data_IF_119117971472
#
_entry.id   IF_119117971472
#
_cell.length_a   1.000
_cell.length_b   1.000
_cell.length_c   1.000
_cell.angle_alpha   90.00
_cell.angle_beta   90.00
_cell.angle_gamma   90.00
#
_symmetry.space_group_name_H-M   'P 1'
#
loop_
_entity.id
_entity.type
_entity.pdbx_description
1 polymer ?
#
# COMPACT_ATOMS: atom_id res chain seq x y z
N UNK A 1 9.02 -10.20 5.39
CA UNK A 1 7.99 -11.32 4.48
C UNK A 1 6.69 -11.03 4.06
N UNK A 2 6.25 -10.56 2.93
CA UNK A 2 4.95 -10.18 2.43
C UNK A 2 4.66 -11.46 1.62
N UNK A 3 3.20 -11.75 2.36
CA UNK A 3 2.21 -12.49 1.89
C UNK A 3 0.97 -12.36 0.83
N UNK A 4 0.64 -12.39 -0.22
CA UNK A 4 -0.78 -12.34 -0.91
C UNK A 4 -1.24 -13.09 -1.40
N UNK A 5 -2.63 -13.51 -1.03
CA UNK A 5 -3.09 -15.04 -1.39
C UNK A 5 -5.10 -14.83 -1.23
N UNK A 6 -5.56 -15.77 -1.38
CA UNK A 6 -7.07 -15.63 -1.51
C UNK A 6 -7.67 -15.18 -0.41
N UNK A 7 -6.88 -15.19 0.91
CA UNK A 7 -7.25 -14.09 2.27
C UNK A 7 -6.67 -12.95 2.29
N UNK A 8 -6.00 -12.55 2.07
CA UNK A 8 -5.75 -11.02 1.56
C UNK A 8 -4.22 -11.02 1.53
N UNK A 9 -3.87 -9.64 2.00
CA UNK A 9 -2.31 -8.78 2.02
C UNK A 9 -1.87 -9.39 3.30
N UNK A 10 -0.75 -9.88 3.74
CA UNK A 10 -0.11 -10.26 5.14
C UNK A 10 1.23 -9.53 5.20
N UNK A 11 1.46 -8.64 5.74
CA UNK A 11 2.86 -8.71 6.16
C UNK A 11 3.62 -9.27 7.73
N UNK A 12 4.68 -9.77 7.51
CA UNK A 12 5.46 -10.39 8.37
C UNK A 12 5.34 -8.73 9.65
N UNK A 13 4.92 -9.18 10.96
CA UNK A 13 4.40 -8.40 12.06
C UNK A 13 2.99 -7.83 12.12
N UNK A 14 2.05 -7.99 11.26
CA UNK A 14 0.97 -7.26 11.40
C UNK A 14 0.02 -8.48 10.81
N UNK A 15 -1.25 -7.97 11.12
CA UNK A 15 -2.15 -8.74 10.95
C UNK A 15 -2.38 -8.72 9.64
N UNK A 16 -3.29 -10.04 8.97
CA UNK A 16 -3.71 -10.16 7.45
C UNK A 16 -4.87 -8.92 7.55
N UNK A 17 -4.52 -7.87 6.12
CA UNK A 17 -6.03 -7.42 5.74
C UNK A 17 -6.73 -7.85 4.53
N UNK A 18 -7.64 -8.20 4.69
CA UNK A 18 -8.79 -8.67 4.22
C UNK A 18 -9.37 -7.87 2.55
N UNK A 19 -9.61 -8.99 1.69
CA UNK A 19 -9.79 -8.50 0.42
C UNK A 19 -11.12 -7.29 0.05
N UNK A 20 -11.80 -7.65 1.59
CA UNK A 20 -13.13 -7.01 1.64
C UNK A 20 -12.71 -5.51 2.51
N UNK A 21 -11.81 -5.51 3.15
CA UNK A 21 -11.24 -4.25 3.90
C UNK A 21 -10.61 -3.32 2.77
N UNK A 22 -10.46 -3.84 1.64
CA UNK A 22 -10.12 -2.94 0.56
C UNK A 22 -10.73 -2.38 -0.41
N UNK A 23 -10.29 -0.90 -0.79
CA UNK A 23 -11.38 -0.55 -1.47
C UNK A 23 -10.81 -0.40 -3.06
N UNK A 24 -9.85 -0.44 -3.01
CA UNK A 24 -8.87 -0.27 -4.31
C UNK A 24 -7.36 0.08 -3.75
N UNK A 25 -6.05 -0.35 -4.68
CA UNK A 25 -4.98 -0.44 -4.94
C UNK A 25 -4.46 0.35 -5.68
N UNK A 26 -3.55 1.36 -5.37
CA UNK A 26 -3.08 2.33 -6.42
C UNK A 26 -1.61 1.66 -6.25
N UNK A 27 -0.99 1.78 -7.78
CA UNK A 27 0.45 1.55 -7.56
C UNK A 27 0.93 3.31 -8.00
N UNK A 28 1.66 3.66 -6.51
CA UNK A 28 1.99 4.81 -6.63
C UNK A 28 3.46 5.21 -7.50
N UNK A 29 3.86 5.65 -8.45
CA UNK A 29 5.38 5.77 -8.26
C UNK A 29 5.64 7.27 -8.24
N UNK A 30 6.87 7.35 -7.29
CA UNK A 30 7.57 8.37 -7.57
C UNK A 30 8.86 8.69 -7.46
N UNK A 31 9.59 8.86 -8.39
CA UNK A 31 10.93 9.32 -8.55
C UNK A 31 11.94 7.89 -9.04
N UNK A 32 12.70 7.55 -8.21
CA UNK A 32 12.93 6.05 -8.10
C UNK A 32 12.44 5.10 -7.44
N UNK A 33 10.99 5.17 -6.85
CA UNK A 33 10.59 4.64 -5.77
C UNK A 33 8.64 3.74 -6.56
N UNK A 34 8.95 2.60 -6.34
CA UNK A 34 7.44 2.54 -6.63
C UNK A 34 6.80 2.03 -5.13
N UNK A 35 5.34 2.41 -5.21
CA UNK A 35 4.44 1.90 -3.67
C UNK A 35 3.49 1.28 -4.18
N UNK A 36 3.18 0.42 -3.63
CA UNK A 36 1.77 -0.28 -3.74
C UNK A 36 1.00 0.12 -2.70
N UNK A 37 0.12 1.03 -2.37
CA UNK A 37 -0.99 1.42 -1.40
C UNK A 37 -2.44 0.85 -1.51
N UNK A 38 -2.65 0.00 -0.36
CA UNK A 38 -3.47 -0.58 -0.18
C UNK A 38 -4.84 0.52 0.04
N UNK A 39 -5.76 1.18 -0.18
CA UNK A 39 -6.96 2.15 0.57
C UNK A 39 -8.16 1.59 0.74
N UNK A 40 -8.26 1.16 2.17
CA UNK A 40 -9.36 0.97 3.56
C UNK A 40 -10.88 1.33 2.41
N UNK A 41 -11.83 0.81 2.61
CA UNK A 41 -13.12 1.24 2.99
C UNK A 41 -13.57 1.55 3.70
N UNK A 42 -14.19 2.50 3.44
CA UNK A 42 -14.90 3.76 4.86
C UNK A 42 -15.00 2.61 5.50
N UNK A 43 -14.86 3.67 6.79
CA UNK A 43 -14.89 2.51 8.28
C UNK A 43 -13.64 1.33 8.70
N UNK A 44 -12.91 1.03 7.64
CA UNK A 44 -12.07 -0.05 8.10
C UNK A 44 -10.84 0.88 8.07
N UNK A 45 -10.02 0.29 8.96
CA UNK A 45 -8.78 0.65 9.94
C UNK A 45 -7.52 -0.36 8.86
N UNK A 46 -6.94 0.43 8.11
CA UNK A 46 -5.85 -1.08 7.88
C UNK A 46 -4.61 -0.90 8.62
N UNK A 47 -3.77 -2.12 9.19
CA UNK A 47 -2.61 -2.12 9.55
C UNK A 47 -1.74 -0.61 9.24
N UNK A 48 -0.77 -0.34 10.07
CA UNK A 48 0.51 0.31 9.95
C UNK A 48 1.57 -0.67 9.16
N UNK A 49 2.08 -0.41 8.66
CA UNK A 49 3.27 -1.34 7.97
C UNK A 49 4.90 -0.21 8.90
N UNK A 50 5.57 -1.06 10.23
CA UNK A 50 6.60 -0.51 10.28
C UNK A 50 7.71 -1.56 9.51
N UNK A 51 8.01 -1.06 8.11
CA UNK A 51 9.06 -1.89 7.84
C UNK A 51 10.56 -1.64 8.43
N UNK A 52 10.32 -0.86 9.30
CA UNK A 52 11.65 -0.77 10.73
C UNK A 52 11.14 -1.40 11.64
N UNK A 53 12.35 -2.07 12.62
CA UNK A 53 11.92 -2.69 13.64
C UNK A 53 11.36 -2.06 14.77
N UNK A 54 11.25 -0.76 14.75
CA UNK A 54 10.90 -0.14 15.56
C UNK A 54 9.16 0.19 15.99
N UNK A 55 8.37 -0.24 16.70
CA UNK A 55 6.81 -0.10 17.16
C UNK A 55 6.86 1.45 17.45
N UNK A 56 7.30 2.01 18.25
CA UNK A 56 7.29 3.19 18.77
C UNK A 56 6.54 4.58 18.53
N UNK A 57 6.82 4.46 17.13
CA UNK A 57 6.34 5.64 16.22
C UNK A 57 4.98 4.99 15.24
N UNK A 58 4.15 4.64 15.40
CA UNK A 58 3.58 4.02 14.60
C UNK A 58 2.55 4.91 14.08
N UNK A 59 1.62 5.99 15.25
CA UNK A 59 0.83 6.99 14.49
C UNK A 59 1.87 7.94 13.78
N UNK A 60 2.74 8.38 14.09
CA UNK A 60 3.53 9.50 13.36
C UNK A 60 3.46 9.13 11.71
N UNK A 61 3.88 7.78 12.17
CA UNK A 61 4.06 7.52 10.29
C UNK A 61 3.10 7.15 9.44
N UNK A 62 2.09 6.89 10.19
CA UNK A 62 0.59 6.66 9.82
C UNK A 62 0.32 8.17 8.70
N UNK A 63 0.56 8.82 9.54
CA UNK A 63 0.06 10.55 9.34
C UNK A 63 1.21 10.89 7.77
N UNK A 64 1.68 10.49 7.98
CA UNK A 64 3.41 10.57 6.90
C UNK A 64 2.76 10.23 6.26
N UNK A 65 2.70 8.65 5.98
CA UNK A 65 2.37 7.86 4.73
C UNK A 65 1.26 8.25 4.29
N UNK A 66 0.30 8.16 4.17
CA UNK A 66 -1.07 8.76 4.41
C UNK A 66 -0.74 10.12 3.53
N UNK A 67 -0.57 11.22 3.78
CA UNK A 67 0.35 12.30 2.98
C UNK A 67 1.33 11.96 2.16
N UNK A 68 1.79 11.15 2.38
CA UNK A 68 2.77 10.79 1.24
C UNK A 68 2.37 10.09 0.07
N UNK A 69 1.73 9.23 0.28
CA UNK A 69 1.58 8.17 -0.32
C UNK A 69 -0.08 7.77 -0.57
N UNK A 70 -1.00 8.42 -0.33
CA UNK A 70 -2.58 8.54 0.44
C UNK A 70 -2.95 7.17 1.03
N UNK A 71 -1.98 6.72 1.75
CA UNK A 71 -2.45 5.53 2.67
C UNK A 71 -1.74 5.27 3.88
N UNK A 72 -2.26 4.18 4.69
CA UNK A 72 -1.33 4.04 6.02
C UNK A 72 -0.58 2.90 5.64
N UNK A 73 -0.89 1.83 4.53
CA UNK A 73 -0.36 1.03 4.55
C UNK A 73 0.21 0.78 3.36
N UNK A 74 1.61 0.84 3.29
CA UNK A 74 2.74 1.66 1.86
C UNK A 74 3.69 0.28 1.84
N UNK A 75 3.26 -0.64 0.74
CA UNK A 75 4.25 -1.90 0.85
C UNK A 75 5.56 -0.97 -0.60
N UNK A 76 6.27 -1.29 -0.31
CA UNK A 76 7.79 -1.00 -1.23
C UNK A 76 8.15 -2.08 -1.83
N UNK A 77 7.87 -2.36 -2.69
CA UNK A 77 8.74 -3.50 -3.16
C UNK A 77 9.99 -4.30 -2.98
N UNK A 78 11.01 -2.93 -3.49
CA UNK A 78 12.18 -2.86 -3.15
C UNK A 78 12.51 -3.44 -1.97
N UNK A 79 11.93 -3.21 -0.57
CA UNK A 79 11.96 -3.18 0.76
C UNK A 79 11.49 -4.28 1.09
N UNK A 80 10.85 -5.13 0.05
CA UNK A 80 10.50 -6.60 0.56
C UNK A 80 11.21 -7.31 -0.31
N UNK A 81 12.17 -6.89 -1.65
CA UNK A 81 12.84 -7.68 -2.39
C UNK A 81 12.30 -8.43 -3.28
N UNK A 82 11.17 -7.66 -3.53
CA UNK A 82 9.87 -7.96 -4.61
C UNK A 82 9.87 -7.24 -5.71
N UNK A 83 8.94 -7.51 -6.97
CA UNK A 83 9.09 -6.69 -8.32
C UNK A 83 7.61 -6.27 -7.94
N UNK A 84 7.77 -5.14 -8.58
CA UNK A 84 6.52 -4.39 -8.42
C UNK A 84 4.95 -4.79 -9.14
N UNK A 85 5.57 -5.53 -10.64
CA UNK A 85 4.79 -6.32 -11.37
C UNK A 85 4.33 -7.55 -10.84
N UNK A 86 4.80 -8.30 -10.07
CA UNK A 86 4.78 -9.62 -9.65
C UNK A 86 3.81 -9.44 -8.19
N UNK A 87 3.88 -7.68 -7.33
CA UNK A 87 3.00 -7.53 -6.61
C UNK A 87 1.45 -7.30 -7.25
N UNK A 88 1.46 -6.26 -8.12
CA UNK A 88 0.52 -5.94 -9.12
C UNK A 88 -0.21 -7.21 -9.48
N UNK A 89 0.29 -8.34 -10.44
CA UNK A 89 -0.03 -9.58 -10.76
C UNK A 89 -0.54 -10.54 -10.00
N UNK A 90 -0.07 -10.92 -8.35
CA UNK A 90 -0.52 -11.05 -7.24
C UNK A 90 -2.11 -10.63 -6.80
N UNK A 91 -2.41 -9.57 -6.45
CA UNK A 91 -3.31 -8.45 -6.14
C UNK A 91 -4.00 -9.08 -7.00
N UNK A 92 -3.98 -8.33 -8.65
CA UNK A 92 -5.05 -8.57 -9.53
C UNK A 92 -5.58 -9.77 -9.54
N UNK A 93 -4.73 -11.50 -9.32
CA UNK A 93 -4.85 -12.86 -9.02
C UNK A 93 -6.21 -13.28 -8.18
N UNK A 94 -5.42 -12.65 -7.10
CA UNK A 94 -6.34 -12.96 -5.51
C UNK A 94 -7.31 -11.98 -4.99
N UNK A 95 -7.29 -10.75 -5.36
CA UNK A 95 -7.84 -9.81 -5.53
C UNK A 95 -9.46 -9.46 -5.00
N UNK A 96 -10.12 -10.82 -5.70
CA UNK A 96 -11.43 -10.88 -5.67
C UNK A 96 -12.05 -10.02 -6.16
N UNK A 97 -11.66 -9.27 -7.33
CA UNK A 97 -12.03 -7.95 -8.00
C UNK A 97 -11.81 -6.52 -7.46
N UNK A 98 -10.87 -6.17 -6.61
CA UNK A 98 -10.40 -5.39 -6.01
C UNK A 98 -9.43 -4.69 -7.45
N UNK A 99 -9.96 -3.37 -7.21
CA UNK A 99 -9.28 -2.40 -8.51
C UNK A 99 -7.65 -2.49 -8.26
N UNK A 100 -6.59 -2.78 -9.52
CA UNK A 100 -5.15 -1.94 -9.02
C UNK A 100 -5.64 -0.87 -9.87
N UNK A 101 -4.89 0.71 -9.52
CA UNK A 101 -4.87 1.64 -10.64
C UNK A 101 -3.35 1.85 -10.28
N UNK A 102 -2.89 2.73 -11.55
CA UNK A 102 -1.68 2.79 -11.73
C UNK A 102 -2.08 4.67 -11.36
N UNK A 103 -1.75 5.26 -10.23
CA UNK A 103 -2.11 6.46 -10.02
C UNK A 103 -0.71 7.40 -10.17
N UNK A 104 -0.72 7.85 -11.63
CA UNK A 104 0.54 9.32 -11.82
C UNK A 104 0.50 9.65 -10.77
N UNK A 105 1.71 10.79 -10.18
CA UNK A 105 2.06 11.21 -8.73
C UNK A 105 1.28 12.67 -8.24
N UNK A 106 0.45 12.33 -9.01
CA UNK A 106 -0.53 13.47 -8.53
C UNK A 106 -0.53 13.85 -6.87
N UNK A 107 0.13 14.43 -6.26
CA UNK A 107 0.10 15.40 -4.50
C UNK A 107 -0.87 16.20 -4.98
N UNK A 108 -1.97 15.84 -4.10
CA UNK A 108 -2.99 16.89 -3.85
C UNK A 108 -2.34 18.21 -3.25
N UNK A 109 -1.92 19.24 -3.70
CA UNK A 109 -1.52 20.24 -3.75
C UNK A 109 -0.24 20.83 -4.61
N UNK A 110 0.28 20.24 -5.60
CA UNK A 110 1.27 20.73 -6.37
C UNK A 110 0.94 21.25 -7.93
N UNK A 111 1.06 22.55 -7.73
CA UNK A 111 0.04 23.35 -9.42
C UNK A 111 0.53 22.35 -10.43
N UNK A 112 -0.13 22.34 -11.45
CA UNK A 112 0.35 21.93 -12.83
C UNK A 112 1.63 23.09 -13.27
N UNK A 113 2.72 22.23 -13.31
CA UNK A 113 3.76 22.97 -13.71
C UNK A 113 3.80 23.44 -15.49
N UNK A 114 4.40 25.02 -15.67
CA UNK A 114 3.42 25.64 -17.11
C UNK A 114 4.40 25.02 -18.20
#
# INVERSE_FOLDING_TARGET
>A
MLRIDGLGITVLGARTVGWDEIRVVHLVRRSMTTAVVPIPREGMNLPLLDLTLFRSRSVERAARNTKRWGGPLVLLPKALDADETRIAAAISHFGRGTPVVDEPARLPGLPPSP
#
